data_IF_687603316345
#
_entry.id   IF_687603316345
#
_cell.length_a   1.000
_cell.length_b   1.000
_cell.length_c   1.000
_cell.angle_alpha   90.00
_cell.angle_beta   90.00
_cell.angle_gamma   90.00
#
_symmetry.space_group_name_H-M   'P 1'
#
loop_
_entity.id
_entity.type
_entity.pdbx_description
1 polymer ?
#
# COMPACT_ATOMS: atom_id res chain seq x y z
N UNK A 1 24.19 3.06 -14.09
CA UNK A 1 23.62 3.67 -12.76
C UNK A 1 23.24 2.72 -11.63
N UNK A 2 24.48 2.55 -10.32
CA UNK A 2 24.11 1.37 -9.38
C UNK A 2 22.78 1.75 -8.68
N UNK A 3 22.02 0.75 -9.07
CA UNK A 3 21.13 0.27 -7.51
C UNK A 3 21.43 0.52 -6.51
N UNK A 4 21.01 1.39 -5.45
CA UNK A 4 21.59 1.38 -3.97
C UNK A 4 20.26 0.53 -3.16
N UNK A 5 20.80 -0.24 -2.18
CA UNK A 5 20.26 -0.79 -1.53
C UNK A 5 19.45 0.14 -0.66
N UNK A 6 17.99 0.12 -1.44
CA UNK A 6 16.61 0.13 -0.60
C UNK A 6 15.64 0.67 -1.55
N UNK A 7 14.98 -0.23 -2.70
CA UNK A 7 14.12 0.26 -3.68
C UNK A 7 12.99 -0.26 -3.03
N UNK A 8 12.66 -1.12 -1.97
CA UNK A 8 11.49 -1.31 -1.48
C UNK A 8 10.58 -0.59 -0.40
N UNK A 9 9.52 -0.60 -0.94
CA UNK A 9 8.32 0.43 0.02
C UNK A 9 7.39 0.04 1.07
N UNK A 10 6.92 -0.03 2.12
CA UNK A 10 6.03 -0.77 2.78
C UNK A 10 4.93 -0.01 2.71
N UNK A 11 3.65 -0.29 1.93
CA UNK A 11 2.98 0.36 1.80
C UNK A 11 1.51 -0.58 2.47
N UNK A 12 0.49 0.50 3.36
CA UNK A 12 -0.39 0.52 4.20
C UNK A 12 -1.84 0.43 3.88
N UNK A 13 -2.92 0.04 2.91
CA UNK A 13 -4.24 0.77 2.91
C UNK A 13 -5.33 0.34 4.02
N UNK A 14 -5.42 1.51 4.77
CA UNK A 14 -6.58 1.17 5.72
C UNK A 14 -8.12 1.90 5.89
N UNK A 15 -8.66 1.57 6.33
CA UNK A 15 -10.33 2.11 6.37
C UNK A 15 -11.09 3.65 6.74
N UNK A 16 -9.85 4.49 5.95
CA UNK A 16 -10.13 6.22 6.39
C UNK A 16 -10.45 6.63 4.77
N UNK A 17 -11.11 7.30 4.46
CA UNK A 17 -11.36 7.61 3.60
C UNK A 17 -10.16 8.66 2.84
N UNK A 18 -10.34 8.65 1.34
CA UNK A 18 -8.93 9.15 0.58
C UNK A 18 -8.56 8.19 -0.25
N UNK A 19 -8.80 6.77 -0.23
CA UNK A 19 -8.18 5.50 -1.06
C UNK A 19 -7.46 6.18 -2.55
N UNK A 20 -7.78 7.52 -3.33
CA UNK A 20 -7.53 8.01 -4.42
C UNK A 20 -5.85 8.35 -4.02
N UNK A 21 -5.23 8.80 -2.75
CA UNK A 21 -4.04 8.68 -2.21
C UNK A 21 -3.47 7.57 -2.26
N UNK A 22 -3.93 6.63 -1.86
CA UNK A 22 -3.01 5.69 -1.79
C UNK A 22 -3.04 4.77 -3.64
N UNK A 23 -3.71 4.81 -4.11
CA UNK A 23 -3.91 4.57 -5.68
C UNK A 23 -2.60 5.38 -6.15
N UNK A 24 -3.01 6.44 -6.08
CA UNK A 24 -1.59 7.42 -6.47
C UNK A 24 -0.11 7.05 -5.82
N UNK A 25 -0.39 7.05 -4.44
CA UNK A 25 1.20 6.76 -4.47
C UNK A 25 1.73 5.57 -4.88
N UNK A 26 1.10 4.46 -4.79
CA UNK A 26 1.20 3.28 -5.30
C UNK A 26 1.70 2.88 -6.69
N UNK A 27 1.26 4.07 -7.35
CA UNK A 27 0.99 4.11 -9.28
C UNK A 27 2.79 5.23 -9.17
N UNK A 28 2.27 5.93 -8.26
CA UNK A 28 4.35 6.94 -7.93
C UNK A 28 5.07 5.89 -8.10
N UNK A 29 5.18 5.56 -7.35
CA UNK A 29 6.30 4.64 -6.43
C UNK A 29 6.74 3.43 -7.74
N UNK A 30 5.60 2.57 -8.10
CA UNK A 30 6.29 1.80 -9.35
C UNK A 30 6.69 2.38 -10.51
N UNK A 31 5.72 3.54 -10.72
CA UNK A 31 6.63 4.12 -12.01
C UNK A 31 8.58 4.26 -11.74
N UNK A 32 8.63 4.92 -10.30
CA UNK A 32 9.90 5.11 -9.87
C UNK A 32 10.93 3.83 -10.12
N UNK A 33 10.07 2.59 -10.23
CA UNK A 33 11.15 1.54 -10.49
C UNK A 33 10.98 0.82 -8.88
N UNK A 34 10.31 1.29 -7.79
CA UNK A 34 10.46 0.87 -6.53
C UNK A 34 9.63 -0.54 -6.47
N UNK A 35 10.09 -1.52 -5.15
CA UNK A 35 9.21 -2.89 -4.99
C UNK A 35 8.55 -2.56 -3.92
N UNK A 36 7.11 -2.08 -4.40
CA UNK A 36 5.95 -1.88 -3.20
C UNK A 36 5.23 -3.29 -2.50
N UNK A 37 5.83 -3.06 -1.02
CA UNK A 37 5.27 -4.14 -0.51
C UNK A 37 3.71 -3.85 0.36
N UNK A 38 2.78 -4.10 0.02
CA UNK A 38 1.39 -3.31 -0.09
C UNK A 38 0.17 -4.46 1.06
N UNK A 39 -0.29 -4.13 2.00
CA UNK A 39 -1.05 -4.79 3.18
C UNK A 39 -2.72 -4.04 2.64
N UNK A 40 -3.18 -4.63 3.07
CA UNK A 40 -4.98 -4.42 2.98
C UNK A 40 -5.64 -4.53 3.84
N UNK A 41 -6.13 -3.42 4.70
CA UNK A 41 -6.73 -4.18 5.62
C UNK A 41 -8.43 -4.30 5.46
N UNK A 42 -9.29 -5.25 6.22
CA UNK A 42 -10.67 -5.60 5.63
C UNK A 42 -11.68 -4.10 5.43
N UNK A 43 -11.35 -3.24 6.36
CA UNK A 43 -11.92 -1.98 6.19
C UNK A 43 -11.40 -1.00 4.97
N UNK A 44 -10.05 -1.41 4.32
CA UNK A 44 -9.60 -0.73 3.40
C UNK A 44 -10.71 -1.30 2.17
N UNK A 45 -10.94 -2.57 2.20
CA UNK A 45 -11.61 -2.80 0.89
C UNK A 45 -13.14 -2.76 0.64
N UNK A 46 -13.59 -2.06 1.87
CA UNK A 46 -15.10 -1.71 1.54
C UNK A 46 -14.91 -0.18 1.14
N UNK A 47 -14.07 0.52 1.96
CA UNK A 47 -13.98 2.13 1.41
C UNK A 47 -13.29 2.11 0.26
N UNK A 48 -12.65 1.06 -0.87
CA UNK A 48 -12.21 1.51 -1.77
C UNK A 48 -13.01 1.25 -2.76
N UNK A 49 -13.97 0.50 -2.57
CA UNK A 49 -14.94 -0.34 -3.10
C UNK A 49 -16.72 0.69 -3.51
N UNK A 50 -16.25 1.78 -2.39
CA UNK A 50 -17.31 2.68 -1.94
C UNK A 50 -16.92 3.98 -2.97
N UNK A 51 -15.56 4.58 -3.10
CA UNK A 51 -15.13 5.71 -3.05
C UNK A 51 -14.59 5.74 -4.38
N UNK A 52 -14.00 4.38 -5.22
CA UNK A 52 -13.11 3.83 -6.41
C UNK A 52 -13.85 3.28 -6.95
N UNK A 53 -15.14 2.27 -6.54
CA UNK A 53 -15.70 1.00 -7.21
C UNK A 53 -14.56 -0.26 -7.58
N UNK A 54 -13.39 -0.01 -6.69
CA UNK A 54 -12.33 -0.61 -6.80
C UNK A 54 -12.19 -2.43 -5.64
N UNK A 55 -12.76 -3.42 -5.89
CA UNK A 55 -12.40 -4.50 -5.22
C UNK A 55 -11.09 -4.57 -5.26
N UNK A 56 -10.68 -4.56 -4.26
CA UNK A 56 -9.61 -5.44 -3.39
C UNK A 56 -9.29 -6.69 -3.19
N UNK A 57 -10.44 -7.64 -3.76
CA UNK A 57 -10.70 -9.15 -3.21
C UNK A 57 -9.28 -10.43 -3.62
N UNK A 58 -9.08 -10.58 -3.49
CA UNK A 58 -8.37 -11.97 -4.34
C UNK A 58 -7.04 -11.76 -4.69
N UNK A 59 -6.21 -10.58 -3.89
CA UNK A 59 -4.88 -9.92 -4.10
C UNK A 59 -5.06 -8.93 -5.62
N UNK A 60 -4.18 -7.54 -5.43
CA UNK A 60 -4.35 -6.83 -6.26
C UNK A 60 -3.34 -6.68 -6.91
N UNK A 61 -3.28 -6.33 -7.98
CA UNK A 61 -2.24 -6.08 -9.30
C UNK A 61 -1.92 -4.70 -9.70
N UNK A 62 -0.99 -4.55 -9.75
CA UNK A 62 -0.50 -2.94 -10.37
C UNK A 62 -1.79 -2.69 -11.08
N UNK A 63 -1.95 -3.02 -12.28
CA UNK A 63 -2.69 -2.98 -13.05
C UNK A 63 -4.28 -2.87 -12.70
N UNK A 64 -4.59 -3.60 -11.61
CA UNK A 64 -6.11 -2.98 -11.24
C UNK A 64 -6.28 -1.71 -10.60
N UNK A 65 -4.97 -1.79 -9.75
CA UNK A 65 -4.50 -0.57 -9.38
C UNK A 65 -5.25 1.29 -10.45
N UNK A 66 -4.87 0.86 -11.59
CA UNK A 66 -4.87 1.82 -12.68
C UNK A 66 -6.50 1.86 -12.73
N UNK A 67 -6.77 0.91 -13.13
CA UNK A 67 -8.55 1.21 -13.43
C UNK A 67 -9.38 1.73 -12.13
N UNK A 68 -8.69 1.76 -11.25
CA UNK A 68 -9.74 2.73 -10.11
C UNK A 68 -10.23 4.22 -11.03
N UNK A 69 -11.70 4.18 -10.88
CA UNK A 69 -12.26 5.39 -11.18
C UNK A 69 -11.94 6.58 -9.93
N UNK A 70 -11.46 7.55 -10.41
CA UNK A 70 -11.47 8.69 -9.21
C UNK A 70 -12.38 9.88 -10.17
N UNK A 71 -13.60 9.82 -9.54
CA UNK A 71 -14.66 10.50 -9.78
C UNK A 71 -14.21 12.28 -9.91
N UNK A 72 -13.57 12.68 -8.80
CA UNK A 72 -13.40 13.84 -9.06
C UNK A 72 -12.29 14.57 -10.08
N UNK A 73 -11.02 13.38 -10.25
CA UNK A 73 -10.07 13.37 -11.18
C UNK A 73 -10.55 12.74 -12.81
N UNK A 74 -11.23 13.62 -13.33
CA UNK A 74 -11.70 13.46 -14.94
C UNK A 74 -10.75 13.20 -15.77
N UNK A 75 -9.31 13.86 -15.62
CA UNK A 75 -8.17 14.16 -16.53
C UNK A 75 -7.02 13.28 -15.66
N UNK A 76 -7.17 11.60 -15.50
CA UNK A 76 -6.55 11.07 -14.64
C UNK A 76 -4.86 10.84 -16.15
N UNK A 77 -4.44 12.02 -15.62
CA UNK A 77 -2.56 11.26 -15.96
C UNK A 77 -2.24 10.41 -15.17
N UNK A 78 -2.66 8.80 -15.60
CA UNK A 78 -1.77 8.12 -14.98
C UNK A 78 -0.18 8.33 -15.41
N UNK A 79 0.37 8.05 -14.90
CA UNK A 79 1.71 8.22 -14.77
C UNK A 79 2.56 7.90 -16.45
N UNK A 80 2.72 8.47 -17.45
CA UNK A 80 2.70 8.24 -18.56
C UNK A 80 4.16 7.50 -18.90
N UNK A 81 4.11 5.91 -18.82
CA UNK A 81 5.24 4.73 -19.25
C UNK A 81 4.86 4.01 -18.19
N UNK A 82 6.02 3.26 -18.26
CA UNK A 82 5.98 2.19 -17.90
C UNK A 82 5.87 1.55 -16.39
N UNK A 83 4.77 0.76 -15.58
CA UNK A 83 4.96 0.63 -14.23
C UNK A 83 5.60 -0.86 -14.39
N UNK A 84 6.07 -1.68 -15.22
CA UNK A 84 6.60 -2.86 -15.07
C UNK A 84 8.37 -2.55 -14.78
N UNK A 85 8.64 -1.49 -15.14
CA UNK A 85 9.27 -0.70 -13.84
C UNK A 85 9.80 -1.26 -12.40
N UNK A 86 8.87 -1.24 -11.67
CA UNK A 86 8.83 -1.54 -10.21
C UNK A 86 7.89 -2.75 -10.17
N UNK A 87 7.91 -3.88 -8.94
CA UNK A 87 6.87 -4.55 -8.75
C UNK A 87 6.12 -4.50 -7.38
N UNK A 88 5.04 -5.02 -7.60
CA UNK A 88 3.85 -4.88 -6.25
C UNK A 88 3.87 -6.19 -6.03
N UNK A 89 3.98 -6.38 -4.64
CA UNK A 89 3.64 -7.73 -3.99
C UNK A 89 2.73 -7.34 -2.66
N UNK A 90 2.09 -8.14 -2.88
CA UNK A 90 1.03 -8.11 -1.30
C UNK A 90 1.26 -9.21 -0.38
N UNK A 91 0.34 -8.90 0.28
CA UNK A 91 0.69 -9.77 2.19
C UNK A 91 -0.68 -9.69 2.54
N UNK A 92 -0.75 -11.11 3.25
CA UNK A 92 -2.15 -11.23 3.72
C UNK A 92 -2.11 -10.34 5.34
N UNK A 93 -3.57 -9.95 5.61
CA UNK A 93 -3.61 -9.00 6.90
C UNK A 93 -3.08 -9.23 7.74
N UNK A 94 -3.23 -10.92 8.22
CA UNK A 94 -2.13 -11.63 8.91
C UNK A 94 -1.46 -12.42 8.82
N UNK A 95 -0.56 -12.12 7.53
CA UNK A 95 0.45 -12.56 7.45
C UNK A 95 1.87 -12.43 8.31
N UNK A 96 2.14 -12.46 9.07
CA UNK A 96 3.25 -12.47 9.95
C UNK A 96 4.63 -12.93 9.80
N UNK A 97 4.30 -13.95 8.68
CA UNK A 97 5.42 -14.63 8.12
C UNK A 97 6.20 -13.81 6.89
N UNK A 98 5.49 -12.32 6.63
CA UNK A 98 5.75 -12.18 6.12
C UNK A 98 7.35 -11.30 5.75
N UNK A 99 8.38 -11.04 5.26
CA UNK A 99 9.31 -10.32 5.50
C UNK A 99 9.43 -9.16 6.37
N UNK A 100 8.22 -8.17 5.68
CA UNK A 100 8.51 -6.80 6.12
C UNK A 100 7.60 -6.80 7.06
N UNK A 101 7.17 -7.77 8.62
CA UNK A 101 7.53 -8.14 9.95
C UNK A 101 8.35 -8.15 10.48
N UNK A 102 9.72 -8.18 9.85
CA UNK A 102 11.01 -8.38 10.56
C UNK A 102 11.60 -6.92 10.44
N UNK A 103 12.28 -6.05 11.18
CA UNK A 103 13.20 -5.07 11.38
C UNK A 103 14.75 -5.64 10.73
N UNK A 104 14.93 -6.37 10.05
CA UNK A 104 16.24 -6.92 9.37
C UNK A 104 15.64 -6.57 8.09
N UNK A 105 14.43 -6.57 7.30
CA UNK A 105 14.04 -6.38 6.21
C UNK A 105 14.43 -5.67 5.29
N UNK A 106 15.24 -5.45 4.77
CA UNK A 106 15.70 -4.47 3.99
C UNK A 106 14.63 -3.40 3.18
N UNK A 107 14.12 -2.22 3.92
CA UNK A 107 13.09 -1.49 3.23
C UNK A 107 13.93 0.17 3.24
N UNK A 108 13.02 1.12 2.71
CA UNK A 108 13.10 2.56 2.70
C UNK A 108 12.60 3.58 3.53
N UNK A 109 11.50 2.59 3.95
CA UNK A 109 10.44 3.07 5.28
C UNK A 109 8.63 2.09 4.62
N UNK A 110 8.21 3.05 5.95
CA UNK A 110 6.95 2.25 5.60
C UNK A 110 5.47 3.77 5.66
N UNK A 111 5.16 3.53 4.98
CA UNK A 111 3.58 4.24 4.24
C UNK A 111 2.20 3.85 4.82
N UNK A 112 1.15 4.20 5.75
CA UNK A 112 0.13 4.21 6.12
C UNK A 112 -0.92 4.89 5.13
N UNK A 113 -1.07 4.76 3.75
CA UNK A 113 -1.82 5.57 3.34
C UNK A 113 -3.66 5.14 2.31
N UNK A 114 -4.42 4.93 2.29
CA UNK A 114 -5.30 6.27 3.88
C UNK A 114 -4.96 5.39 5.46
N UNK A 115 -4.59 6.28 6.36
CA UNK A 115 -4.61 5.75 7.86
C UNK A 115 -5.59 6.28 8.70
N UNK A 116 -6.54 5.12 8.84
CA UNK A 116 -7.74 5.13 10.09
C UNK A 116 -6.90 5.71 11.89
N UNK A 117 -8.04 6.33 12.22
CA UNK A 117 -7.79 6.94 13.30
C UNK A 117 -7.37 5.59 14.34
N UNK A 118 -8.08 4.64 13.84
CA UNK A 118 -8.09 3.09 14.77
C UNK A 118 -7.07 2.53 14.45
N UNK A 119 -6.19 2.69 13.10
CA UNK A 119 -4.93 2.22 12.99
C UNK A 119 -3.68 2.68 13.47
N UNK A 120 -3.75 4.75 13.86
CA UNK A 120 -2.99 5.06 14.21
C UNK A 120 -2.87 5.05 15.51
N UNK A 121 -3.63 5.22 16.24
CA UNK A 121 -4.04 4.81 17.82
C UNK A 121 -3.44 3.46 17.94
N UNK A 122 -3.53 2.23 17.60
CA UNK A 122 -3.04 1.06 17.32
C UNK A 122 -1.48 0.74 17.23
N UNK A 123 -1.00 1.53 16.78
CA UNK A 123 0.82 1.79 16.28
C UNK A 123 1.07 2.63 17.22
N UNK A 124 0.88 3.68 17.36
CA UNK A 124 1.16 4.68 19.09
C UNK A 124 0.83 3.56 19.96
N UNK A 125 0.39 2.70 20.51
CA UNK A 125 -0.16 1.98 21.51
C UNK A 125 0.80 0.71 21.29
N UNK A 126 1.48 0.31 20.21
CA UNK A 126 2.08 -0.56 19.91
C UNK A 126 1.54 -1.92 20.10
N UNK A 127 -0.02 -2.24 19.72
CA UNK A 127 -0.72 -2.95 19.75
C UNK A 127 0.06 -4.61 18.68
N UNK A 128 0.59 -4.52 17.59
CA UNK A 128 0.68 -5.30 16.55
C UNK A 128 -0.25 -6.62 16.50
N UNK A 129 -1.11 -6.20 16.54
CA UNK A 129 -2.25 -7.40 16.22
C UNK A 129 -2.56 -7.57 14.96
N UNK A 130 -2.00 -7.14 14.05
CA UNK A 130 -1.96 -7.79 12.31
C UNK A 130 -0.71 -7.19 11.91
N UNK A 131 -0.35 -7.65 10.49
CA UNK A 131 0.80 -7.34 9.75
C UNK A 131 1.19 -5.76 9.49
N UNK A 132 -0.47 -4.84 9.73
CA UNK A 132 0.30 -3.81 8.78
C UNK A 132 0.94 -3.13 10.83
N UNK A 133 -0.04 -3.28 11.74
CA UNK A 133 0.81 -2.64 13.12
C UNK A 133 1.91 -3.42 13.28
N UNK A 134 2.23 -4.54 13.14
CA UNK A 134 3.48 -5.21 13.19
C UNK A 134 4.53 -4.52 12.65
N UNK A 135 4.55 -4.34 10.70
CA UNK A 135 5.34 -3.78 9.92
C UNK A 135 5.84 -2.13 10.07
N UNK A 136 4.61 -1.19 10.91
CA UNK A 136 5.19 -0.50 11.40
C UNK A 136 5.71 -0.49 12.82
N UNK A 137 5.49 -1.29 13.43
CA UNK A 137 6.62 -1.46 14.92
C UNK A 137 7.84 -1.43 14.67
N UNK A 138 7.89 -2.03 13.36
CA UNK A 138 9.41 -2.41 12.80
C UNK A 138 10.26 -1.46 12.23
N UNK A 139 10.04 -0.93 11.46
CA UNK A 139 10.09 0.76 10.71
C UNK A 139 10.01 1.84 11.29
#
# INVERSE_FOLDING_TARGET
MSRSASDHVVVAFTGASGSAYGVRLVEVLLYQGATVHLVVSPAAHRVFETELKLSLAGGITAQRLLTAEIPWWKSRTTVEGDLSRGQLITHGYQDYDAGIASGSFPTSGMVICPCSMGTLASVAQGMSTNLIQRAADVH
#
